data_IF_065990586774
#
_entry.id   IF_065990586774
#
_cell.length_a   1.000
_cell.length_b   1.000
_cell.length_c   1.000
_cell.angle_alpha   90.00
_cell.angle_beta   90.00
_cell.angle_gamma   90.00
#
_symmetry.space_group_name_H-M   'P 1'
#
loop_
_entity.id
_entity.type
_entity.pdbx_description
1 polymer ?
#
# COMPACT_ATOMS: atom_id res chain seq x y z
N UNK A 1 56.01 16.78 -6.95
CA UNK A 1 55.15 16.03 -6.14
C UNK A 1 53.99 16.57 -5.41
N UNK A 2 53.20 15.58 -5.07
CA UNK A 2 51.78 15.75 -3.89
C UNK A 2 50.85 17.42 -4.31
N UNK A 3 49.87 17.04 -4.44
CA UNK A 3 48.66 16.11 -4.50
C UNK A 3 47.35 17.04 -4.85
N UNK A 4 46.84 16.51 -5.50
CA UNK A 4 45.05 17.20 -6.27
C UNK A 4 44.56 16.80 -5.10
N UNK A 5 43.99 17.68 -4.57
CA UNK A 5 42.95 17.20 -3.43
C UNK A 5 41.27 17.08 -4.33
N UNK A 6 40.94 15.85 -4.72
CA UNK A 6 39.77 15.84 -5.11
C UNK A 6 38.44 15.79 -3.87
N UNK A 7 37.90 17.16 -4.12
CA UNK A 7 36.68 16.71 -2.81
C UNK A 7 35.43 15.88 -3.16
N UNK A 8 35.27 14.52 -2.61
CA UNK A 8 35.02 13.53 -3.26
C UNK A 8 33.37 13.44 -2.40
N UNK A 9 32.35 14.73 -3.46
CA UNK A 9 31.22 14.33 -3.14
C UNK A 9 30.15 13.33 -2.41
N UNK A 10 29.68 12.55 -1.14
CA UNK A 10 29.32 12.15 -0.69
C UNK A 10 27.95 12.57 -0.81
N UNK A 11 27.19 11.87 -2.51
CA UNK A 11 25.47 11.98 -2.14
C UNK A 11 25.11 10.80 -1.42
N UNK A 12 24.90 10.35 -0.35
CA UNK A 12 23.56 9.80 -0.01
C UNK A 12 22.47 9.78 0.37
N UNK A 13 22.06 9.70 -0.52
CA UNK A 13 20.25 9.71 -0.72
C UNK A 13 19.66 8.37 -0.77
N UNK A 14 19.99 7.69 -0.22
CA UNK A 14 19.21 6.29 0.30
C UNK A 14 17.64 6.47 1.29
N UNK A 15 16.91 6.89 -0.03
CA UNK A 15 15.34 7.12 0.36
C UNK A 15 15.14 6.07 -0.14
N UNK A 16 14.86 5.11 0.68
CA UNK A 16 13.72 3.73 0.27
C UNK A 16 13.81 2.92 1.30
N UNK A 17 12.57 3.90 1.69
CA UNK A 17 11.86 2.82 3.39
C UNK A 17 10.11 3.16 3.55
N UNK A 18 9.71 3.49 2.23
CA UNK A 18 8.39 3.66 2.55
C UNK A 18 7.73 2.11 2.67
N UNK A 19 7.81 1.52 2.50
CA UNK A 19 7.14 -0.04 2.37
C UNK A 19 7.29 -0.50 3.73
N UNK A 20 8.09 -0.43 4.68
CA UNK A 20 7.81 -1.26 6.02
C UNK A 20 6.72 0.05 6.57
N UNK A 21 6.56 0.57 6.48
CA UNK A 21 6.37 2.00 7.42
C UNK A 21 4.55 1.85 6.93
N UNK A 22 4.12 1.54 5.81
CA UNK A 22 2.70 1.29 5.21
C UNK A 22 2.55 -0.25 5.46
N UNK A 23 3.12 -1.31 5.82
CA UNK A 23 3.07 -2.61 6.27
C UNK A 23 2.55 -1.82 7.76
N UNK A 24 3.04 -1.42 8.73
CA UNK A 24 2.74 -1.34 9.51
C UNK A 24 1.38 -0.63 9.90
N UNK A 25 1.03 0.22 9.18
CA UNK A 25 -0.19 0.93 9.23
C UNK A 25 -1.33 -0.03 8.89
N UNK A 26 -1.06 -1.07 7.85
CA UNK A 26 -1.74 -2.05 7.81
C UNK A 26 -2.14 -3.27 8.42
N UNK A 27 -1.22 -3.64 9.39
CA UNK A 27 -1.38 -3.87 10.85
C UNK A 27 -1.88 -3.26 11.74
N UNK A 28 -1.69 -1.81 11.80
CA UNK A 28 -2.45 -1.10 12.75
C UNK A 28 -3.68 -1.45 12.99
N UNK A 29 -4.34 -0.89 11.59
CA UNK A 29 -5.95 -1.41 11.20
C UNK A 29 -6.38 -2.14 11.12
N UNK A 30 -5.49 -3.63 11.07
CA UNK A 30 -6.34 -5.09 11.19
C UNK A 30 -6.31 -5.22 9.96
N UNK A 31 -5.97 -5.00 9.14
CA UNK A 31 -6.42 -5.57 7.40
C UNK A 31 -5.55 -6.68 6.92
N UNK A 32 -4.47 -6.83 7.92
CA UNK A 32 -3.59 -8.29 7.99
C UNK A 32 -4.17 -9.30 8.11
N UNK A 33 -5.53 -9.32 8.71
CA UNK A 33 -6.25 -10.24 9.27
C UNK A 33 -7.06 -11.15 7.91
N UNK A 34 -7.25 -10.58 6.75
CA UNK A 34 -8.24 -10.46 5.57
C UNK A 34 -6.95 -10.67 4.61
N UNK A 35 -6.18 -9.75 4.67
CA UNK A 35 -5.25 -9.67 3.03
C UNK A 35 -3.64 -10.17 3.70
N UNK A 36 -3.00 -10.52 2.36
CA UNK A 36 -2.00 -10.15 2.91
C UNK A 36 -0.96 -9.88 1.22
N UNK A 37 0.05 -9.71 1.63
CA UNK A 37 0.93 -8.95 0.49
C UNK A 37 1.00 -9.35 -0.73
N UNK A 38 1.42 -11.10 -0.97
CA UNK A 38 2.05 -12.06 -1.80
C UNK A 38 0.69 -13.06 -2.24
N UNK A 39 -0.28 -13.16 -1.29
CA UNK A 39 -0.84 -14.33 -1.30
C UNK A 39 -2.69 -13.91 -0.72
N UNK A 40 -3.47 -14.42 -1.66
CA UNK A 40 -4.71 -14.61 -1.62
C UNK A 40 -4.88 -15.29 0.43
N UNK A 41 -5.94 -14.80 0.74
CA UNK A 41 -6.42 -15.04 2.10
C UNK A 41 -7.89 -14.73 2.07
N UNK A 42 -8.60 -14.18 2.59
CA UNK A 42 -10.31 -14.06 2.98
C UNK A 42 -10.47 -13.18 1.72
N UNK A 43 -9.58 -12.06 1.67
CA UNK A 43 -9.49 -11.10 0.43
C UNK A 43 -8.02 -11.25 -0.13
N UNK A 44 -8.07 -10.57 -1.33
CA UNK A 44 -6.95 -10.40 -2.45
C UNK A 44 -5.50 -10.45 -1.85
N UNK A 45 -5.02 -11.06 -2.70
CA UNK A 45 -3.20 -10.09 -2.00
C UNK A 45 -3.01 -8.60 -2.39
N UNK A 46 -2.63 -8.00 -1.98
CA UNK A 46 -2.29 -6.66 -2.39
C UNK A 46 -1.06 -6.56 -3.87
N UNK A 47 -0.92 -7.22 -4.23
CA UNK A 47 -0.36 -7.34 -5.22
C UNK A 47 -1.04 -7.86 -6.53
N UNK A 48 -2.17 -8.52 -6.02
CA UNK A 48 -3.42 -8.74 -6.93
C UNK A 48 -4.18 -7.34 -7.49
N UNK A 49 -4.06 -6.59 -6.28
CA UNK A 49 -5.15 -5.25 -6.26
C UNK A 49 -4.11 -4.96 -7.09
N UNK A 50 -3.31 -4.21 -6.56
CA UNK A 50 -1.98 -3.42 -7.33
C UNK A 50 -1.93 -3.69 -9.10
N UNK A 51 -1.86 -4.88 -9.17
CA UNK A 51 -1.84 -5.59 -10.82
C UNK A 51 -2.89 -5.36 -11.42
N UNK A 52 -4.59 -5.87 -10.99
CA UNK A 52 -5.65 -5.42 -11.26
C UNK A 52 -5.65 -3.90 -11.65
N UNK A 53 -5.44 -3.12 -10.79
CA UNK A 53 -5.59 -2.05 -11.01
C UNK A 53 -4.50 -0.86 -11.52
N UNK A 54 -3.33 -1.41 -11.91
CA UNK A 54 -2.50 -0.70 -12.55
C UNK A 54 -2.42 0.33 -13.33
N UNK A 55 -2.12 1.41 -13.80
CA UNK A 55 -2.55 2.11 -14.48
C UNK A 55 -3.69 2.94 -14.71
N UNK A 56 -4.69 2.52 -13.49
CA UNK A 56 -6.04 3.41 -13.50
C UNK A 56 -5.97 4.44 -12.04
N UNK A 57 -6.65 5.84 -12.67
CA UNK A 57 -7.39 6.39 -11.67
C UNK A 57 -8.35 5.79 -10.78
N UNK A 58 -7.78 5.01 -9.59
CA UNK A 58 -9.35 4.21 -8.69
C UNK A 58 -9.23 4.50 -7.22
N UNK A 59 -7.71 5.36 -7.62
CA UNK A 59 -7.47 5.47 -5.90
C UNK A 59 -8.43 5.92 -4.91
N UNK A 60 -9.20 7.09 -5.00
CA UNK A 60 -10.31 7.54 -4.55
C UNK A 60 -11.28 6.29 -4.21
N UNK A 61 -11.91 5.77 -5.26
CA UNK A 61 -13.05 4.72 -5.58
C UNK A 61 -12.35 3.53 -4.36
N UNK A 62 -11.54 2.69 -4.33
CA UNK A 62 -10.79 2.07 -3.49
C UNK A 62 -10.84 2.54 -2.29
N UNK A 63 -10.18 3.44 -1.64
CA UNK A 63 -10.54 4.65 -0.24
C UNK A 63 -12.59 3.99 -0.10
N UNK A 64 -12.98 4.61 -0.74
CA UNK A 64 -14.75 4.62 -0.60
C UNK A 64 -15.41 2.78 -0.64
N UNK A 65 -14.59 2.06 -1.36
CA UNK A 65 -14.91 0.60 -0.93
C UNK A 65 -14.11 -0.02 0.76
N UNK A 66 -12.90 0.45 1.12
CA UNK A 66 -13.11 0.32 2.19
C UNK A 66 -13.34 0.47 3.39
N UNK A 67 -13.54 1.96 3.05
CA UNK A 67 -14.33 2.99 4.17
C UNK A 67 -16.04 2.01 4.33
N UNK A 68 -16.67 1.82 2.94
CA UNK A 68 -18.10 1.19 2.85
C UNK A 68 -18.42 0.05 2.68
N UNK A 69 -17.57 -0.73 2.89
CA UNK A 69 -17.21 -2.41 2.23
C UNK A 69 -18.09 -2.78 1.19
N UNK A 70 -18.06 -4.20 1.30
CA UNK A 70 -19.02 -4.95 -0.32
C UNK A 70 -18.55 -5.90 -0.91
N UNK A 71 -19.30 -6.51 -1.29
CA UNK A 71 -18.78 -7.47 -2.05
C UNK A 71 -18.94 -7.32 -3.78
N UNK A 72 -18.68 -8.73 -4.53
CA UNK A 72 -18.33 -8.69 -5.96
C UNK A 72 -16.87 -8.86 -6.55
N UNK A 73 -16.20 -7.84 -6.45
CA UNK A 73 -15.33 -7.62 -7.11
C UNK A 73 -14.10 -8.82 -7.06
N UNK A 74 -13.96 -9.40 -5.80
CA UNK A 74 -12.92 -10.34 -5.91
C UNK A 74 -14.11 -11.76 -5.14
N UNK A 75 -15.00 -11.93 -5.35
CA UNK A 75 -15.54 -12.87 -4.98
C UNK A 75 -17.04 -12.71 -4.37
N UNK A 76 -18.03 -14.01 -3.46
CA UNK A 76 -19.28 -13.42 -2.54
C UNK A 76 -18.75 -13.04 -1.21
N UNK A 77 -17.46 -13.49 -0.43
CA UNK A 77 -17.40 -12.80 0.68
C UNK A 77 -17.04 -11.19 0.74
N UNK A 78 -18.29 -10.51 1.62
CA UNK A 78 -17.82 -8.98 1.60
C UNK A 78 -16.54 -8.85 2.53
N UNK A 79 -16.16 -7.67 2.03
CA UNK A 79 -15.45 -6.71 2.98
C UNK A 79 -16.20 -6.03 4.00
N UNK A 80 -15.77 -6.40 5.36
CA UNK A 80 -16.66 -5.02 6.34
C UNK A 80 -16.55 -3.74 5.74
N UNK A 81 -17.23 -3.13 6.33
CA UNK A 81 -17.02 -1.51 6.33
C UNK A 81 -15.68 -1.00 7.39
N UNK A 82 -14.93 -0.34 6.96
CA UNK A 82 -13.80 0.14 7.96
C UNK A 82 -14.26 2.15 8.26
N UNK A 83 -15.05 2.03 9.20
CA UNK A 83 -15.13 3.65 8.84
C UNK A 83 -14.69 4.23 9.83
N UNK A 84 -14.09 3.54 11.08
CA UNK A 84 -12.92 4.43 12.03
C UNK A 84 -11.37 4.24 11.51
N UNK A 85 -11.27 4.33 10.21
CA UNK A 85 -10.02 4.38 9.48
C UNK A 85 -9.83 5.88 9.18
N UNK A 86 -8.96 6.60 9.56
CA UNK A 86 -8.76 8.58 9.11
C UNK A 86 -8.97 8.19 7.89
N UNK A 87 -9.47 9.41 6.72
CA UNK A 87 -9.04 9.69 5.57
C UNK A 87 -7.50 9.65 5.27
N UNK A 88 -6.60 10.15 5.93
CA UNK A 88 -5.27 10.36 5.28
C UNK A 88 -4.71 9.17 5.57
N UNK A 89 -5.28 8.22 6.67
CA UNK A 89 -4.27 6.77 6.59
C UNK A 89 -4.83 5.92 5.37
N UNK A 90 -6.12 6.14 5.41
CA UNK A 90 -6.58 5.55 4.15
C UNK A 90 -6.09 5.57 2.83
N UNK A 91 -5.77 6.39 2.60
CA UNK A 91 -5.26 7.37 1.06
C UNK A 91 -3.52 6.94 1.16
N UNK A 92 -3.13 6.67 2.86
CA UNK A 92 -1.24 6.09 2.24
C UNK A 92 -1.54 4.40 2.07
N UNK A 93 -2.53 4.10 2.67
CA UNK A 93 -2.57 2.44 2.64
C UNK A 93 -3.27 1.96 1.02
N UNK A 94 -4.08 2.85 0.53
CA UNK A 94 -4.32 2.49 -1.14
C UNK A 94 -3.64 3.05 -1.95
N UNK A 95 -2.62 4.21 -1.63
CA UNK A 95 -1.37 4.17 -2.60
C UNK A 95 -0.43 3.75 -2.19
N UNK A 96 -0.08 2.59 -1.10
CA UNK A 96 1.00 1.83 -0.83
C UNK A 96 0.62 0.71 -1.63
N UNK A 97 -0.68 0.32 -1.28
CA UNK A 97 -1.17 -1.44 -2.12
C UNK A 97 -0.84 -1.16 -3.70
N UNK A 98 -1.43 -0.27 -3.70
CA UNK A 98 -1.20 0.04 -5.59
C UNK A 98 0.37 0.26 -6.06
N UNK A 99 0.82 0.60 -4.98
CA UNK A 99 2.70 0.32 -5.86
C UNK A 99 3.26 -0.71 -5.48
N UNK A 100 2.62 -1.99 -4.99
CA UNK A 100 3.06 -3.35 -5.18
C UNK A 100 2.54 -3.88 -6.70
N UNK A 101 2.81 -3.46 -7.75
CA UNK A 101 2.68 -3.95 -8.83
C UNK A 101 3.73 -4.43 -9.64
#
# INVERSE_FOLDING_TARGET
MKVLTIALALAATAIALPAKADEALAKKYNCLACHTVDKKSVGPAYKDVAKKYKGQNVAAQLEQKVKKGGSGVWGQVPMPPNPAVPDADLKKLISWVLSLA
#
